data_IF_966531683191
#
_entry.id   IF_966531683191
#
_cell.length_a   1.000
_cell.length_b   1.000
_cell.length_c   1.000
_cell.angle_alpha   90.00
_cell.angle_beta   90.00
_cell.angle_gamma   90.00
#
_symmetry.space_group_name_H-M   'P 1'
#
loop_
_entity.id
_entity.type
_entity.pdbx_description
1 polymer ?
#
# COMPACT_ATOMS: atom_id res chain seq x y z
N UNK A 1 -12.94 4.97 8.43
CA UNK A 1 -12.83 6.16 7.29
C UNK A 1 -12.00 5.39 6.14
N UNK A 2 -13.03 5.91 4.97
CA UNK A 2 -12.65 5.07 3.23
C UNK A 2 -11.92 6.13 3.01
N UNK A 3 -10.69 5.65 2.13
CA UNK A 3 -10.12 6.76 0.99
C UNK A 3 -10.38 5.34 -0.29
N UNK A 4 -11.03 6.50 -0.85
CA UNK A 4 -10.98 5.69 -2.10
C UNK A 4 -10.19 6.16 -3.61
N UNK A 5 -8.68 5.31 -4.20
CA UNK A 5 -8.40 6.19 -5.27
C UNK A 5 -8.48 5.29 -6.29
N UNK A 6 -9.15 6.25 -7.50
CA UNK A 6 -9.34 5.46 -8.71
C UNK A 6 -8.28 4.29 -9.68
N UNK A 7 -6.80 5.15 -9.38
CA UNK A 7 -5.70 4.77 -10.10
C UNK A 7 -4.42 5.41 -9.15
N UNK A 8 -3.77 4.24 -9.14
CA UNK A 8 -2.76 4.42 -8.14
C UNK A 8 -1.22 3.75 -9.60
N UNK A 9 -0.76 4.72 -10.32
CA UNK A 9 0.50 3.98 -11.22
C UNK A 9 1.63 4.22 -10.31
N UNK A 10 2.51 2.90 -10.10
CA UNK A 10 3.69 2.52 -9.70
C UNK A 10 4.41 2.75 -11.19
N UNK A 11 5.38 3.68 -11.34
CA UNK A 11 6.34 3.40 -12.59
C UNK A 11 8.38 3.99 -12.08
N UNK A 12 9.09 2.98 -13.31
CA UNK A 12 10.06 3.23 -12.79
C UNK A 12 10.86 1.85 -13.53
N UNK A 13 12.55 1.69 -13.30
CA UNK A 13 13.31 1.43 -14.04
C UNK A 13 13.35 -0.37 -13.01
N UNK A 14 13.77 -1.14 -13.71
CA UNK A 14 13.83 -2.29 -13.27
C UNK A 14 15.11 -3.66 -13.68
N UNK A 15 15.67 -3.86 -13.36
CA UNK A 15 16.78 -5.36 -13.43
C UNK A 15 15.90 -6.25 -12.60
N UNK A 16 15.87 -7.14 -13.63
CA UNK A 16 15.14 -8.97 -12.67
C UNK A 16 15.92 -10.14 -13.47
N UNK A 17 16.10 -10.62 -12.23
CA UNK A 17 16.59 -11.97 -12.36
C UNK A 17 16.32 -13.15 -11.53
N UNK A 18 15.51 -13.81 -12.12
CA UNK A 18 14.69 -15.07 -10.97
C UNK A 18 13.85 -15.90 -11.43
N UNK A 19 13.01 -16.63 -10.37
CA UNK A 19 12.48 -17.30 -11.05
C UNK A 19 10.62 -16.76 -10.85
N UNK A 20 9.98 -16.36 -11.39
CA UNK A 20 8.41 -16.62 -11.07
C UNK A 20 7.27 -17.60 -11.71
N UNK A 21 6.40 -17.71 -10.64
CA UNK A 21 5.47 -18.63 -11.30
C UNK A 21 6.10 -20.04 -12.01
N UNK A 22 7.43 -20.55 -11.31
CA UNK A 22 8.14 -21.34 -11.67
C UNK A 22 8.90 -21.37 -13.11
N UNK A 23 9.02 -20.46 -13.69
CA UNK A 23 9.51 -20.18 -14.80
C UNK A 23 10.85 -19.22 -14.66
N UNK A 24 11.99 -19.57 -14.88
CA UNK A 24 13.37 -18.48 -15.23
C UNK A 24 12.73 -17.15 -15.70
N UNK A 25 13.19 -15.94 -14.50
CA UNK A 25 12.45 -14.51 -15.49
C UNK A 25 13.62 -13.83 -15.89
N UNK A 26 13.56 -13.13 -16.63
CA UNK A 26 14.84 -11.96 -16.83
C UNK A 26 14.37 -10.67 -17.49
N UNK A 27 14.55 -9.39 -17.42
CA UNK A 27 14.57 -8.71 -17.91
C UNK A 27 15.21 -7.38 -17.40
N UNK A 28 15.30 -6.15 -18.51
CA UNK A 28 15.86 -5.30 -17.76
C UNK A 28 15.47 -3.92 -18.68
N UNK A 29 14.97 -2.48 -18.07
CA UNK A 29 13.77 -2.14 -18.83
C UNK A 29 13.22 -0.88 -17.77
N UNK A 30 12.03 -0.50 -18.00
CA UNK A 30 10.86 0.47 -17.15
C UNK A 30 9.87 -0.46 -17.51
N UNK A 31 9.04 -0.43 -15.50
CA UNK A 31 7.92 -1.27 -15.35
C UNK A 31 6.57 0.35 -15.91
N UNK A 32 5.43 -0.28 -15.65
CA UNK A 32 4.49 0.75 -15.16
C UNK A 32 3.46 -0.17 -14.92
N UNK A 33 3.19 0.14 -13.71
CA UNK A 33 1.84 -1.13 -12.76
C UNK A 33 0.77 0.29 -12.52
N UNK A 34 -0.35 0.02 -12.72
CA UNK A 34 -1.82 0.68 -12.63
C UNK A 34 -2.19 0.11 -11.78
N UNK A 35 -2.35 0.00 -10.38
CA UNK A 35 -3.48 -0.22 -9.62
C UNK A 35 -5.01 0.53 -9.47
N UNK A 36 -6.05 -0.41 -9.92
CA UNK A 36 -7.61 0.43 -10.70
C UNK A 36 -8.14 0.00 -9.29
N UNK A 37 -8.78 0.85 -9.03
CA UNK A 37 -10.27 0.77 -7.57
C UNK A 37 -8.96 0.64 -6.33
N UNK A 38 -8.52 1.20 -5.95
CA UNK A 38 -8.26 1.04 -4.71
C UNK A 38 -9.13 1.55 -3.73
N UNK A 39 -9.36 0.46 -2.52
CA UNK A 39 -10.03 1.05 -1.26
C UNK A 39 -9.22 0.87 -0.30
N UNK A 40 -9.01 1.57 0.53
CA UNK A 40 -8.31 1.18 1.90
C UNK A 40 -9.89 1.63 2.90
N UNK A 41 -10.21 0.99 3.87
CA UNK A 41 -10.76 1.34 4.70
C UNK A 41 -10.66 1.32 6.33
N UNK A 42 -10.03 2.50 6.71
CA UNK A 42 -9.39 2.75 8.41
C UNK A 42 -10.88 2.30 9.11
N UNK A 43 -10.30 1.35 10.26
CA UNK A 43 -11.04 1.36 11.34
C UNK A 43 -10.30 2.14 12.44
N UNK A 44 -10.51 3.03 13.67
CA UNK A 44 -9.38 3.95 13.92
C UNK A 44 -10.64 3.72 15.80
N UNK A 45 -9.88 3.40 16.68
CA UNK A 45 -9.86 3.34 18.11
C UNK A 45 -9.75 4.50 18.53
N UNK A 46 -9.85 5.96 19.00
CA UNK A 46 -9.34 6.80 19.72
C UNK A 46 -10.05 7.00 20.80
N UNK A 47 -9.38 7.13 22.36
CA UNK A 47 -9.06 7.57 23.32
C UNK A 47 -8.31 8.33 24.20
N UNK A 48 -8.55 9.11 25.65
CA UNK A 48 -7.60 9.46 25.88
C UNK A 48 -6.35 9.44 26.32
N UNK A 49 -5.60 10.21 26.37
CA UNK A 49 -4.03 10.13 26.79
C UNK A 49 -4.00 11.13 27.83
N UNK A 50 -2.58 11.29 28.41
CA UNK A 50 -1.85 12.59 29.42
C UNK A 50 -3.56 13.12 30.20
N UNK A 51 -4.12 11.80 31.19
CA UNK A 51 -4.99 12.27 31.88
C UNK A 51 -6.03 12.65 31.24
N UNK A 52 -6.21 12.75 30.36
CA UNK A 52 -7.56 13.36 29.67
C UNK A 52 -7.39 14.56 28.37
N UNK A 53 -5.78 15.29 28.14
CA UNK A 53 -5.70 16.35 28.01
C UNK A 53 -5.72 16.25 26.20
N UNK A 54 -5.25 14.94 25.84
CA UNK A 54 -5.43 15.12 24.45
C UNK A 54 -6.08 13.51 23.76
N UNK A 55 -6.90 13.47 22.97
CA UNK A 55 -7.04 12.44 21.87
C UNK A 55 -6.15 11.56 21.47
N UNK A 56 -6.11 10.52 21.35
CA UNK A 56 -4.96 9.73 20.86
C UNK A 56 -5.69 8.40 19.91
N UNK A 57 -4.85 8.12 18.93
CA UNK A 57 -5.83 7.45 18.51
C UNK A 57 -4.55 5.87 18.95
N UNK A 58 -5.50 4.87 19.61
CA UNK A 58 -5.07 3.68 20.52
C UNK A 58 -4.83 2.50 19.89
N UNK A 59 -5.42 2.24 18.42
CA UNK A 59 -5.92 0.83 17.63
C UNK A 59 -6.15 1.63 16.03
N UNK A 60 -5.62 1.41 15.21
CA UNK A 60 -5.78 1.24 14.00
C UNK A 60 -5.88 -0.22 13.02
N UNK A 61 -6.94 -0.12 12.82
CA UNK A 61 -7.06 -1.24 11.85
C UNK A 61 -7.37 -1.23 10.19
N UNK A 62 -6.61 -1.47 9.64
CA UNK A 62 -7.25 -1.67 7.95
C UNK A 62 -7.74 -2.81 6.90
N UNK A 63 -8.75 -2.25 6.16
CA UNK A 63 -8.82 -3.65 4.93
C UNK A 63 -8.30 -2.69 3.38
N UNK A 64 -7.45 -3.82 2.85
CA UNK A 64 -7.39 -3.23 1.58
C UNK A 64 -7.90 -3.77 0.74
N UNK A 65 -8.65 -3.13 -0.47
CA UNK A 65 -9.35 -3.84 -1.72
C UNK A 65 -8.83 -2.97 -2.97
N UNK A 66 -8.27 -4.25 -3.81
CA UNK A 66 -7.83 -3.39 -4.93
C UNK A 66 -8.83 -4.36 -5.67
N UNK A 67 -9.32 -3.62 -7.13
CA UNK A 67 -10.28 -4.11 -8.01
C UNK A 67 -9.56 -4.57 -9.10
N UNK A 68 -8.55 -4.04 -9.97
CA UNK A 68 -7.51 -4.53 -10.86
C UNK A 68 -6.79 -4.04 -11.14
N UNK A 69 -5.60 -4.94 -11.12
CA UNK A 69 -4.27 -4.24 -11.97
C UNK A 69 -3.28 -4.32 -13.40
N UNK A 70 -3.05 -3.54 -14.01
CA UNK A 70 -2.45 -3.29 -15.32
C UNK A 70 -1.01 -3.70 -14.88
N UNK A 71 -0.19 -4.39 -15.29
CA UNK A 71 1.27 -4.53 -15.36
C UNK A 71 2.20 -5.01 -16.45
N UNK A 72 2.77 -3.64 -16.50
CA UNK A 72 3.95 -3.68 -17.86
C UNK A 72 5.06 -3.92 -17.36
N UNK A 73 5.79 -4.66 -17.70
CA UNK A 73 7.27 -4.84 -17.75
C UNK A 73 7.97 -5.07 -19.14
N UNK A 74 8.56 -3.84 -19.54
CA UNK A 74 9.75 -4.08 -20.51
C UNK A 74 10.33 -4.79 -20.72
N UNK A 75 10.64 -4.85 -22.19
CA UNK A 75 12.34 -6.11 -22.42
C UNK A 75 12.27 -7.59 -20.91
N UNK A 76 10.68 -8.23 -20.81
CA UNK A 76 10.82 -8.92 -19.68
C UNK A 76 10.90 -10.14 -20.41
N UNK A 77 11.70 -11.05 -20.63
CA UNK A 77 12.16 -12.31 -21.18
C UNK A 77 12.65 -12.12 -22.51
N UNK A 78 12.70 -10.42 -22.89
CA UNK A 78 13.54 -10.24 -24.09
C UNK A 78 12.65 -9.30 -25.14
N UNK A 79 11.28 -9.49 -24.56
CA UNK A 79 9.75 -8.70 -24.79
C UNK A 79 9.36 -10.07 -25.74
N UNK A 80 8.62 -9.19 -26.84
CA UNK A 80 7.61 -10.10 -27.85
C UNK A 80 6.77 -10.97 -27.08
N UNK A 81 6.39 -11.84 -27.70
CA UNK A 81 4.75 -12.54 -27.33
C UNK A 81 5.16 -13.36 -25.61
N UNK A 82 6.39 -13.76 -25.62
CA UNK A 82 6.55 -14.43 -23.97
C UNK A 82 6.51 -13.41 -23.24
N UNK A 83 7.04 -12.09 -23.14
CA UNK A 83 7.07 -10.69 -22.60
C UNK A 83 5.47 -10.38 -22.05
N UNK A 84 5.10 -10.54 -23.16
CA UNK A 84 3.49 -10.25 -23.20
C UNK A 84 2.67 -10.76 -22.11
N UNK A 85 2.93 -12.56 -22.48
CA UNK A 85 2.16 -13.49 -22.03
C UNK A 85 2.55 -13.08 -20.15
N UNK A 86 3.81 -13.18 -20.14
CA UNK A 86 4.09 -12.92 -18.60
C UNK A 86 3.50 -12.02 -17.93
N UNK A 87 3.26 -10.42 -18.44
CA UNK A 87 2.54 -9.25 -18.19
C UNK A 87 1.28 -9.70 -17.79
N UNK A 88 0.95 -10.20 -18.62
CA UNK A 88 -0.75 -11.18 -18.75
C UNK A 88 -0.72 -11.61 -17.54
N UNK A 89 0.08 -12.92 -17.39
CA UNK A 89 -0.48 -13.45 -15.91
C UNK A 89 -0.17 -12.53 -14.60
N UNK A 90 1.36 -11.48 -14.79
CA UNK A 90 1.34 -11.13 -13.55
C UNK A 90 -0.21 -9.62 -13.65
N UNK A 91 -0.31 -9.11 -13.91
CA UNK A 91 -1.68 -8.71 -14.40
C UNK A 91 -2.99 -9.15 -13.70
N UNK A 92 -3.11 -10.61 -13.74
CA UNK A 92 -3.94 -11.48 -13.51
C UNK A 92 -3.99 -12.04 -12.20
N UNK A 93 -2.59 -12.13 -11.44
CA UNK A 93 -1.87 -12.65 -10.36
C UNK A 93 -2.05 -11.42 -9.61
N UNK A 94 -1.62 -10.29 -9.94
CA UNK A 94 -1.00 -9.29 -8.97
C UNK A 94 -2.24 -9.04 -7.64
N UNK A 95 -3.53 -8.58 -7.83
CA UNK A 95 -4.42 -8.76 -6.76
C UNK A 95 -4.26 -9.94 -5.69
N UNK A 96 -4.02 -10.98 -6.34
CA UNK A 96 -3.98 -12.29 -5.29
C UNK A 96 -2.53 -12.16 -4.62
N UNK A 97 -1.62 -11.65 -5.33
CA UNK A 97 -0.07 -11.87 -4.77
C UNK A 97 -0.07 -10.41 -3.49
N UNK A 98 -0.67 -9.49 -3.89
CA UNK A 98 -1.00 -8.23 -3.15
C UNK A 98 -1.50 -8.40 -1.39
N UNK A 99 -2.79 -9.30 -1.74
CA UNK A 99 -2.83 -9.68 -0.48
C UNK A 99 -2.24 -10.89 0.49
N UNK A 100 -1.38 -11.36 -0.19
CA UNK A 100 -0.33 -11.96 0.80
C UNK A 100 0.75 -10.93 1.16
N UNK A 101 0.82 -9.96 0.33
CA UNK A 101 2.18 -9.31 0.65
C UNK A 101 1.45 -8.45 1.76
N UNK A 102 0.03 -7.66 1.99
CA UNK A 102 -0.46 -7.16 2.84
C UNK A 102 -0.15 -7.30 4.00
N UNK A 103 -0.85 -8.67 4.32
CA UNK A 103 -0.12 -9.28 6.00
C UNK A 103 1.16 -8.87 6.29
N UNK A 104 2.06 -8.22 5.52
CA UNK A 104 3.72 -7.77 6.24
C UNK A 104 3.86 -6.90 5.87
N UNK A 105 2.95 -5.75 4.90
CA UNK A 105 3.23 -4.38 4.73
C UNK A 105 2.33 -3.81 5.50
N UNK A 106 1.47 -4.14 5.78
CA UNK A 106 -0.07 -3.38 6.25
C UNK A 106 0.24 -3.21 7.78
N UNK A 107 0.52 -3.83 8.50
CA UNK A 107 0.98 -3.47 9.64
C UNK A 107 2.40 -2.46 9.99
N UNK A 108 3.43 -2.20 9.75
CA UNK A 108 4.56 -1.57 9.80
C UNK A 108 3.37 0.31 9.15
N UNK A 109 3.26 -0.02 8.22
CA UNK A 109 2.71 1.04 6.95
C UNK A 109 1.25 1.91 8.51
N UNK A 110 0.52 1.07 9.29
CA UNK A 110 -0.54 1.59 9.94
C UNK A 110 0.08 2.23 11.12
N UNK A 111 0.98 1.10 11.79
CA UNK A 111 2.13 1.76 13.04
C UNK A 111 2.17 3.07 12.77
N UNK A 112 3.37 3.35 11.33
CA UNK A 112 3.87 4.77 10.70
C UNK A 112 2.42 6.01 11.11
N UNK A 113 1.22 5.45 10.02
CA UNK A 113 0.17 6.67 10.00
C UNK A 113 -0.41 7.13 11.65
N UNK A 114 -0.20 5.48 12.35
CA UNK A 114 -0.86 5.85 14.11
C UNK A 114 0.19 6.91 14.55
N UNK A 115 1.01 7.16 14.26
CA UNK A 115 2.50 7.89 15.00
C UNK A 115 2.33 9.27 14.23
N UNK A 116 2.23 9.30 13.20
CA UNK A 116 2.24 10.68 12.55
C UNK A 116 0.76 10.99 13.09
N UNK A 117 -0.29 10.70 12.92
CA UNK A 117 -1.81 10.86 14.03
C UNK A 117 -1.49 11.41 14.65
N UNK A 118 -1.12 10.82 15.83
CA UNK A 118 -1.23 11.29 17.47
C UNK A 118 -0.18 12.22 17.16
N UNK A 119 1.11 12.26 16.92
CA UNK A 119 2.09 13.63 16.55
C UNK A 119 0.98 14.85 16.13
N UNK A 120 -0.02 14.62 14.93
CA UNK A 120 -0.66 15.69 14.88
C UNK A 120 -1.90 16.32 16.13
N UNK A 121 -2.23 14.65 16.64
CA UNK A 121 -3.37 15.02 18.05
C UNK A 121 -2.83 15.71 18.96
N UNK A 122 -1.64 15.70 19.04
CA UNK A 122 -0.95 16.59 20.82
C UNK A 122 -0.66 17.69 20.71
N UNK A 123 -0.93 18.57 19.47
CA UNK A 123 -0.89 19.93 19.25
C UNK A 123 -2.19 20.69 19.28
N UNK A 124 -2.93 19.55 20.02
CA UNK A 124 -4.98 19.76 20.29
C UNK A 124 -5.63 19.46 21.19
N UNK A 125 -5.06 20.48 22.25
CA UNK A 125 -5.61 19.96 23.79
C UNK A 125 -6.46 20.37 24.05
N UNK A 126 -7.63 18.91 24.79
CA UNK A 126 -8.86 19.56 25.08
C UNK A 126 -9.45 20.20 26.50
N UNK A 127 -8.42 20.35 26.77
CA UNK A 127 -8.50 21.29 28.10
C UNK A 127 -7.28 22.95 27.72
N UNK A 128 -8.33 23.82 28.34
CA UNK A 128 -7.33 25.21 28.12
C UNK A 128 -6.30 24.72 28.76
N UNK A 129 -4.89 25.02 28.29
CA UNK A 129 -3.72 25.36 29.22
C UNK A 129 -3.86 25.74 30.57
N UNK A 130 -3.09 25.04 31.80
CA UNK A 130 -3.83 26.15 33.09
C UNK A 130 -3.11 27.50 32.97
N UNK A 131 -3.47 28.53 33.21
CA UNK A 131 -3.83 29.97 32.70
C UNK A 131 -1.86 29.83 33.99
N UNK A 132 -1.25 30.61 33.92
CA UNK A 132 0.07 30.61 35.04
C UNK A 132 -0.42 31.81 35.73
#
# INVERSE_FOLDING_TARGET
MTIEQAVLELNGTYTMEGNALGLPVTGDGNFRIDLNDLRFLFYTYFGLSNFGKYIQCKLMTADFLLGDADVHFNNLMGGGVTGGLINEALSAELPFLLSIVEAKVLPPFLTTLTDAINEVLLNYPLLPLPSK
#
